data_IF_293806579192
#
_entry.id   IF_293806579192
#
_cell.length_a   1.000
_cell.length_b   1.000
_cell.length_c   1.000
_cell.angle_alpha   90.00
_cell.angle_beta   90.00
_cell.angle_gamma   90.00
#
_symmetry.space_group_name_H-M   'P 1'
#
loop_
_entity.id
_entity.type
_entity.pdbx_description
1 polymer ?
#
# COMPACT_ATOMS: atom_id res chain seq x y z
N UNK A 1 -13.91 1.37 11.78
CA UNK A 1 -14.04 0.11 10.15
C UNK A 1 -14.30 0.65 9.03
N UNK A 2 -13.53 0.30 8.02
CA UNK A 2 -13.78 0.47 6.52
C UNK A 2 -14.74 -0.02 6.11
N UNK A 3 -15.86 -0.46 5.28
CA UNK A 3 -16.54 -1.05 4.23
C UNK A 3 -15.91 -1.12 2.70
N UNK A 4 -15.37 -2.21 2.33
CA UNK A 4 -14.81 -2.38 1.51
C UNK A 4 -15.74 -3.43 0.09
N UNK A 5 -16.52 -2.98 -0.60
CA UNK A 5 -17.42 -4.18 -1.16
C UNK A 5 -16.56 -4.99 -2.12
N UNK A 6 -16.73 -6.38 -2.25
CA UNK A 6 -16.12 -7.54 -3.00
C UNK A 6 -16.82 -8.33 -3.73
N UNK A 7 -16.60 -8.17 -5.45
CA UNK A 7 -17.12 -9.39 -6.41
C UNK A 7 -16.43 -10.11 -6.16
N UNK A 8 -17.29 -10.98 -6.13
CA UNK A 8 -16.53 -12.53 -6.02
C UNK A 8 -17.61 -13.66 -7.04
N UNK A 9 -16.86 -14.44 -7.64
CA UNK A 9 -17.22 -15.13 -8.81
C UNK A 9 -18.40 -16.28 -7.87
N UNK A 10 -19.75 -16.89 -8.17
CA UNK A 10 -20.48 -17.98 -7.42
C UNK A 10 -19.99 -19.23 -7.01
N UNK A 11 -18.25 -19.71 -7.12
CA UNK A 11 -17.67 -20.81 -6.97
C UNK A 11 -17.05 -20.41 -5.78
N UNK A 12 -16.44 -19.34 -5.54
CA UNK A 12 -15.99 -18.24 -4.45
C UNK A 12 -17.08 -18.51 -3.11
N UNK A 13 -18.20 -17.99 -3.84
CA UNK A 13 -19.21 -17.55 -2.66
C UNK A 13 -19.87 -18.55 -2.06
N UNK A 14 -20.09 -19.80 -2.73
CA UNK A 14 -19.97 -21.30 -2.18
C UNK A 14 -19.23 -22.02 -1.39
N UNK A 15 -17.99 -21.57 -1.82
CA UNK A 15 -16.90 -22.37 -0.88
C UNK A 15 -16.91 -21.42 0.31
N UNK A 16 -17.08 -20.48 0.44
CA UNK A 16 -17.28 -19.10 1.57
C UNK A 16 -18.85 -19.74 2.46
N UNK A 17 -19.60 -19.93 1.71
CA UNK A 17 -21.07 -20.72 2.65
C UNK A 17 -20.73 -21.48 3.43
N UNK A 18 -20.27 -22.98 3.12
CA UNK A 18 -19.60 -23.95 3.52
C UNK A 18 -19.05 -24.03 4.91
N UNK A 19 -18.19 -23.29 4.65
CA UNK A 19 -17.12 -22.61 5.33
C UNK A 19 -18.15 -21.78 6.84
N UNK A 20 -19.11 -21.08 6.55
CA UNK A 20 -19.94 -20.81 7.46
C UNK A 20 -20.85 -21.50 7.92
N UNK A 21 -21.15 -22.39 7.16
CA UNK A 21 -22.81 -23.54 7.18
C UNK A 21 -21.93 -24.51 8.35
N UNK A 22 -20.75 -24.89 7.87
CA UNK A 22 -19.90 -26.05 8.83
C UNK A 22 -19.74 -25.49 10.24
N UNK A 23 -19.75 -23.97 10.54
CA UNK A 23 -19.68 -23.14 11.66
C UNK A 23 -18.23 -22.85 11.78
N UNK A 24 -16.88 -22.78 11.79
CA UNK A 24 -15.79 -22.41 11.20
C UNK A 24 -15.70 -20.77 11.21
N UNK A 25 -16.52 -20.31 10.91
CA UNK A 25 -16.82 -18.61 10.44
C UNK A 25 -18.39 -18.61 11.14
N UNK A 26 -18.47 -17.60 11.59
CA UNK A 26 -19.77 -16.93 12.48
C UNK A 26 -20.65 -16.19 10.95
N UNK A 27 -19.60 -15.58 10.17
CA UNK A 27 -20.21 -14.76 8.58
C UNK A 27 -19.50 -14.92 7.70
N UNK A 28 -19.89 -14.52 6.50
CA UNK A 28 -19.04 -14.15 5.50
C UNK A 28 -18.02 -12.93 5.80
N UNK A 29 -18.73 -12.26 5.54
CA UNK A 29 -17.71 -10.86 6.44
C UNK A 29 -16.43 -11.56 7.45
N UNK A 30 -16.78 -12.23 8.24
CA UNK A 30 -15.33 -13.17 8.98
C UNK A 30 -14.77 -13.77 8.42
N UNK A 31 -15.38 -14.22 7.33
CA UNK A 31 -14.40 -15.22 6.43
C UNK A 31 -13.41 -15.25 5.50
N UNK A 32 -13.95 -13.91 5.37
CA UNK A 32 -13.08 -12.94 4.13
C UNK A 32 -12.23 -12.25 4.56
N UNK A 33 -12.56 -11.38 5.86
CA UNK A 33 -11.50 -11.17 6.68
C UNK A 33 -10.17 -11.62 7.30
N UNK A 34 -10.45 -13.19 7.69
CA UNK A 34 -9.82 -14.19 8.35
C UNK A 34 -8.48 -14.13 6.73
N UNK A 35 -9.16 -14.94 5.51
CA UNK A 35 -8.69 -15.16 4.50
C UNK A 35 -7.34 -13.56 4.49
N UNK A 36 -8.02 -12.94 4.03
CA UNK A 36 -7.19 -11.57 3.80
C UNK A 36 -6.08 -11.05 4.82
N UNK A 37 -6.47 -11.45 6.04
CA UNK A 37 -5.19 -10.84 6.75
C UNK A 37 -4.23 -12.01 7.03
N UNK A 38 -4.64 -13.70 6.34
CA UNK A 38 -3.64 -14.73 5.91
C UNK A 38 -2.99 -14.49 5.02
N UNK A 39 -3.72 -13.74 3.80
CA UNK A 39 -3.11 -13.32 2.97
C UNK A 39 -2.33 -12.64 2.66
N UNK A 40 -2.49 -11.36 3.57
CA UNK A 40 -1.61 -9.91 4.05
C UNK A 40 -0.48 -10.70 4.53
N UNK A 41 -0.28 -11.68 5.70
CA UNK A 41 1.30 -11.75 6.38
C UNK A 41 1.85 -12.68 5.33
N UNK A 42 1.10 -12.97 4.46
CA UNK A 42 2.40 -13.90 3.19
C UNK A 42 3.02 -13.09 2.56
N UNK A 43 2.43 -11.96 2.47
CA UNK A 43 3.41 -10.81 1.34
C UNK A 43 3.69 -9.50 2.33
N UNK A 44 3.81 -9.60 3.83
CA UNK A 44 4.15 -8.73 4.31
C UNK A 44 5.54 -7.56 4.39
N UNK A 45 6.68 -8.74 3.82
CA UNK A 45 8.25 -8.73 3.63
C UNK A 45 7.93 -7.88 2.17
N UNK A 46 7.43 -8.06 1.60
CA UNK A 46 7.08 -7.53 0.40
C UNK A 46 6.79 -6.47 0.01
N UNK A 47 5.25 -6.27 0.43
CA UNK A 47 4.46 -5.10 1.43
C UNK A 47 5.76 -4.03 1.94
N UNK A 48 6.32 -4.54 2.31
CA UNK A 48 7.22 -3.53 3.71
C UNK A 48 8.49 -3.12 2.89
N UNK A 49 9.23 -3.95 1.99
CA UNK A 49 10.25 -3.99 1.22
C UNK A 49 9.60 -2.26 -0.09
N UNK A 50 8.42 -2.56 -0.53
CA UNK A 50 8.09 -1.49 -1.83
C UNK A 50 7.42 -0.28 -1.04
N UNK A 51 7.14 -0.45 0.74
CA UNK A 51 6.96 1.11 1.47
C UNK A 51 8.70 1.52 1.63
N UNK A 52 9.42 0.49 1.39
CA UNK A 52 10.81 1.19 1.90
C UNK A 52 11.75 1.80 0.49
N UNK A 53 10.90 1.37 -0.69
CA UNK A 53 11.18 2.20 -1.88
C UNK A 53 10.65 3.51 -1.74
N UNK A 54 9.21 3.53 -1.70
CA UNK A 54 8.39 4.23 -1.63
C UNK A 54 9.23 5.97 -1.11
N UNK A 55 9.67 5.29 0.04
CA UNK A 55 10.10 6.06 1.38
C UNK A 55 11.52 6.63 0.41
N UNK A 56 11.78 5.72 -0.25
CA UNK A 56 13.67 6.41 -0.92
C UNK A 56 13.40 7.02 -2.26
N UNK A 57 12.13 6.97 -2.92
CA UNK A 57 11.97 7.90 -3.99
C UNK A 57 11.42 9.02 -3.68
N UNK A 58 10.61 9.17 -2.68
CA UNK A 58 10.02 10.54 -2.01
C UNK A 58 11.03 11.41 -1.59
N UNK A 59 12.24 10.89 -0.92
CA UNK A 59 13.20 11.56 -0.55
C UNK A 59 14.64 11.57 -1.79
N UNK A 60 14.62 11.16 -2.85
CA UNK A 60 15.08 11.31 -3.82
C UNK A 60 14.44 12.50 -4.64
N UNK A 61 13.30 12.44 -4.81
CA UNK A 61 12.73 13.83 -5.41
C UNK A 61 12.23 15.06 -4.77
N UNK A 62 12.31 15.02 -3.50
CA UNK A 62 12.44 16.17 -2.49
C UNK A 62 13.98 16.94 -2.70
N UNK A 63 14.90 15.45 -2.59
CA UNK A 63 16.25 16.52 -2.83
C UNK A 63 16.99 16.65 -4.17
N UNK A 64 16.39 16.58 -5.10
CA UNK A 64 16.40 16.92 -6.43
C UNK A 64 16.12 18.08 -6.68
N UNK A 65 14.56 18.41 -6.09
CA UNK A 65 13.81 19.50 -6.18
C UNK A 65 14.68 20.41 -5.33
N UNK A 66 14.62 20.55 -4.28
CA UNK A 66 15.62 21.08 -3.35
C UNK A 66 17.14 21.26 -4.02
N UNK A 67 18.11 20.58 -4.85
CA UNK A 67 18.90 20.78 -5.28
C UNK A 67 19.03 21.31 -6.62
N UNK A 68 17.96 21.56 -7.27
CA UNK A 68 17.48 22.52 -8.22
C UNK A 68 17.23 24.27 -7.66
N UNK A 69 16.10 24.34 -6.68
CA UNK A 69 16.40 25.40 -6.53
C UNK A 69 17.53 26.23 -5.29
N UNK A 70 18.08 25.48 -5.15
CA UNK A 70 18.91 26.14 -4.49
C UNK A 70 20.68 26.49 -4.66
N UNK A 71 20.36 25.49 -6.22
CA UNK A 71 22.06 25.40 -7.05
C UNK A 71 21.27 27.11 -7.72
N UNK A 72 19.83 27.35 -8.07
CA UNK A 72 19.80 28.22 -9.28
C UNK A 72 19.88 29.50 -8.52
N UNK A 73 19.12 29.40 -7.20
CA UNK A 73 19.34 30.74 -6.32
C UNK A 73 20.95 30.98 -6.44
N UNK A 74 21.87 30.01 -5.97
CA UNK A 74 23.29 30.30 -5.66
C UNK A 74 24.00 30.45 -6.84
N UNK A 75 23.58 30.22 -8.20
CA UNK A 75 23.88 30.80 -9.63
C UNK A 75 23.35 32.55 -9.67
N UNK A 76 22.30 32.51 -9.35
CA UNK A 76 21.50 33.95 -9.84
C UNK A 76 22.85 34.80 -8.41
N UNK A 77 22.95 34.89 -7.19
CA UNK A 77 23.45 35.36 -6.48
C UNK A 77 24.91 35.62 -6.77
N UNK A 78 25.44 34.51 -7.30
CA UNK A 78 27.18 34.94 -7.92
C UNK A 78 27.04 35.53 -8.89
N UNK A 79 25.80 35.41 -10.08
CA UNK A 79 25.95 36.53 -11.17
C UNK A 79 25.86 37.89 -10.60
N UNK A 80 24.64 38.29 -9.77
CA UNK A 80 24.53 39.71 -9.56
C UNK A 80 26.25 40.04 -8.52
N UNK A 81 27.10 39.09 -8.30
CA UNK A 81 28.52 39.81 -7.75
C UNK A 81 29.44 39.90 -8.47
N UNK A 82 29.42 39.99 -9.90
CA UNK A 82 30.41 40.53 -11.03
C UNK A 82 29.77 41.47 -12.08
#
# INVERSE_FOLDING_TARGET
MKVVPVRLDDRKLKDLDILVRAGIFKNRSEALRKMIDTGMEKIDAEVKYLKRIDQIVSRLIDVDLNFKGELRKSLEEGRDRW
#
